data_IF_337582502915
#
_entry.id   IF_337582502915
#
_cell.length_a   1.000
_cell.length_b   1.000
_cell.length_c   1.000
_cell.angle_alpha   90.00
_cell.angle_beta   90.00
_cell.angle_gamma   90.00
#
_symmetry.space_group_name_H-M   'P 1'
#
loop_
_entity.id
_entity.type
_entity.pdbx_description
1 polymer ?
#
# COMPACT_ATOMS: atom_id res chain seq x y z
N UNK A 1 -23.24 45.21 0.80
CA UNK A 1 -22.23 44.53 -0.09
C UNK A 1 -21.91 42.83 0.79
N UNK A 2 -22.53 42.37 -0.27
CA UNK A 2 -22.09 40.80 0.60
C UNK A 2 -20.56 40.35 -0.30
N UNK A 3 -19.63 40.55 1.00
CA UNK A 3 -18.48 39.89 0.80
C UNK A 3 -18.95 38.22 0.42
N UNK A 4 -18.91 38.34 -0.95
CA UNK A 4 -18.26 36.75 -1.06
C UNK A 4 -17.12 36.37 0.29
N UNK A 5 -17.98 35.35 1.09
CA UNK A 5 -17.25 34.85 1.52
C UNK A 5 -16.69 33.57 0.34
N UNK A 6 -15.53 33.81 -0.22
CA UNK A 6 -14.98 32.34 -0.93
C UNK A 6 -14.43 31.42 0.08
N UNK A 7 -15.43 30.60 0.67
CA UNK A 7 -14.92 29.55 1.61
C UNK A 7 -14.51 28.72 0.79
N UNK A 8 -13.17 29.35 0.48
CA UNK A 8 -12.47 27.84 -0.23
C UNK A 8 -12.47 26.66 0.33
N UNK A 9 -13.48 26.11 0.12
CA UNK A 9 -13.47 24.67 0.90
C UNK A 9 -12.50 23.62 0.00
N UNK A 10 -11.61 24.23 0.42
CA UNK A 10 -10.70 22.86 0.11
C UNK A 10 -11.00 21.79 0.49
N UNK A 11 -11.22 20.99 -0.73
CA UNK A 11 -11.32 19.61 -0.26
C UNK A 11 -10.11 19.17 0.77
N UNK A 12 -11.07 18.63 1.78
CA UNK A 12 -9.95 17.43 2.27
C UNK A 12 -9.68 16.87 1.89
N UNK A 13 -8.96 16.45 1.17
CA UNK A 13 -8.03 15.76 0.77
C UNK A 13 -7.36 14.46 1.44
N UNK A 14 -8.59 13.43 2.24
CA UNK A 14 -8.30 12.79 3.10
C UNK A 14 -7.84 11.98 1.70
N UNK A 15 -6.37 11.69 1.45
CA UNK A 15 -6.14 10.83 0.68
C UNK A 15 -6.82 9.38 1.02
N UNK A 16 -7.53 9.00 1.05
CA UNK A 16 -7.71 7.48 1.35
C UNK A 16 -7.14 6.76 0.20
N UNK A 17 -6.25 5.86 0.85
CA UNK A 17 -4.99 5.05 0.14
C UNK A 17 -6.23 4.21 -0.98
N UNK A 18 -5.94 3.76 -2.08
CA UNK A 18 -6.32 3.09 -3.77
C UNK A 18 -6.22 2.05 -3.25
N UNK A 19 -7.58 1.50 -3.83
CA UNK A 19 -7.44 -0.10 -4.25
C UNK A 19 -7.38 -0.47 -5.27
N UNK A 20 -6.29 -1.48 -5.52
CA UNK A 20 -6.14 -1.72 -6.73
C UNK A 20 -6.92 -3.24 -7.18
N UNK A 21 -7.57 -3.45 -8.45
CA UNK A 21 -8.20 -4.53 -8.61
C UNK A 21 -7.66 -5.75 -9.98
N UNK A 22 -8.32 -6.84 -10.09
CA UNK A 22 -7.67 -7.68 -10.91
C UNK A 22 -7.15 -7.40 -12.41
N UNK A 23 -8.22 -5.85 -12.78
CA UNK A 23 -7.84 -5.48 -13.83
C UNK A 23 -6.76 -4.33 -14.45
N UNK A 24 -6.50 -3.51 -12.78
CA UNK A 24 -5.74 -2.59 -13.04
C UNK A 24 -4.19 -2.98 -12.06
N UNK A 25 -4.33 -4.09 -11.49
CA UNK A 25 -2.92 -4.57 -10.93
C UNK A 25 -1.82 -4.65 -11.97
N UNK A 26 -1.88 -5.31 -12.78
CA UNK A 26 -0.58 -4.87 -13.90
C UNK A 26 0.30 -4.22 -14.27
N UNK A 27 -0.99 -3.30 -14.70
CA UNK A 27 -0.49 -1.63 -15.10
C UNK A 27 -0.02 -1.05 -14.16
N UNK A 28 -0.71 -0.83 -13.01
CA UNK A 28 -0.43 -0.28 -11.79
C UNK A 28 1.11 -0.48 -11.35
N UNK A 29 1.38 -2.04 -11.04
CA UNK A 29 2.64 -2.57 -10.20
C UNK A 29 3.83 -2.74 -10.51
N UNK A 30 3.72 -2.66 -12.50
CA UNK A 30 4.51 -3.11 -13.12
C UNK A 30 5.74 -2.64 -13.01
N UNK A 31 6.04 -1.23 -12.80
CA UNK A 31 7.07 -0.19 -13.33
C UNK A 31 7.36 0.69 -12.01
N UNK A 32 8.48 0.24 -11.61
CA UNK A 32 8.96 1.06 -10.22
C UNK A 32 8.80 0.61 -8.90
N UNK A 33 9.06 0.90 -7.90
CA UNK A 33 8.67 0.42 -6.45
C UNK A 33 7.73 0.82 -6.08
N UNK A 34 6.74 -0.35 -5.82
CA UNK A 34 5.58 -0.11 -5.45
C UNK A 34 5.23 -1.49 -4.05
N UNK A 35 4.40 -0.42 -3.20
CA UNK A 35 3.88 -1.04 -2.07
C UNK A 35 2.29 -1.53 -2.17
N UNK A 36 2.25 -2.68 -1.84
CA UNK A 36 0.87 -3.25 -1.73
C UNK A 36 0.58 -3.51 -0.07
N UNK A 37 -0.76 -2.87 0.30
CA UNK A 37 -1.05 -3.78 1.17
C UNK A 37 -2.52 -4.61 1.43
N UNK A 38 -2.17 -6.12 1.74
CA UNK A 38 -2.71 -7.34 1.38
C UNK A 38 -4.18 -6.86 2.92
N UNK A 39 -5.42 -6.44 2.30
CA UNK A 39 -6.60 -5.92 3.31
C UNK A 39 -7.73 -6.68 3.41
N UNK A 40 -8.10 -6.66 4.64
CA UNK A 40 -9.38 -7.38 4.44
C UNK A 40 -10.14 -6.12 5.79
N UNK A 41 -11.54 -6.39 5.19
CA UNK A 41 -12.76 -5.71 6.14
C UNK A 41 -12.98 -6.20 7.07
N UNK A 42 -12.53 -7.33 7.60
CA UNK A 42 -12.88 -7.70 9.37
C UNK A 42 -11.81 -7.73 10.17
N UNK A 43 -10.87 -7.05 9.09
CA UNK A 43 -9.41 -6.71 10.23
C UNK A 43 -9.08 -5.19 9.55
N UNK A 44 -9.89 -4.35 9.18
CA UNK A 44 -9.66 -2.99 9.06
C UNK A 44 -9.35 -1.95 10.46
N UNK A 45 -9.20 -2.73 11.25
CA UNK A 45 -8.88 -2.19 12.51
C UNK A 45 -7.21 -2.25 12.94
N UNK A 46 -6.82 -3.02 12.02
CA UNK A 46 -5.26 -3.15 12.11
C UNK A 46 -4.57 -2.67 10.93
N UNK A 47 -5.30 -2.22 10.13
CA UNK A 47 -4.74 -1.39 8.53
C UNK A 47 -3.81 -1.00 8.20
N UNK A 48 -2.57 -0.84 8.32
CA UNK A 48 -1.35 0.16 7.31
C UNK A 48 -1.89 1.46 7.40
N UNK A 49 -1.75 2.09 8.24
CA UNK A 49 -2.12 3.57 8.33
C UNK A 49 -0.74 4.75 7.92
N UNK A 50 0.19 3.95 7.20
CA UNK A 50 1.62 5.02 7.05
C UNK A 50 1.69 5.07 5.40
N UNK A 51 1.10 4.03 4.60
CA UNK A 51 1.08 3.84 3.55
C UNK A 51 1.27 5.28 2.67
N UNK A 52 0.25 6.27 2.73
CA UNK A 52 -0.05 7.27 2.29
C UNK A 52 1.82 8.23 2.73
N UNK A 53 2.61 7.71 3.67
CA UNK A 53 3.32 8.94 3.88
C UNK A 53 4.85 7.89 3.61
N UNK A 54 4.76 7.02 2.92
CA UNK A 54 6.06 6.38 2.27
C UNK A 54 6.78 6.78 0.93
N UNK A 55 7.96 7.23 0.94
CA UNK A 55 8.26 7.74 0.24
C UNK A 55 9.03 7.50 -1.23
N UNK A 56 9.18 7.89 -2.55
CA UNK A 56 10.02 7.21 -3.09
C UNK A 56 9.23 5.63 -3.69
N UNK A 57 7.65 5.90 -4.17
CA UNK A 57 6.93 4.56 -4.32
C UNK A 57 5.97 5.13 -4.09
N UNK A 58 4.95 4.08 -4.84
CA UNK A 58 3.53 4.43 -5.25
C UNK A 58 3.05 2.86 -4.33
N UNK A 59 1.69 3.37 -3.45
CA UNK A 59 1.33 2.27 -2.38
C UNK A 59 -0.24 2.70 -2.85
N UNK A 60 -0.79 0.75 -2.68
CA UNK A 60 -1.57 0.62 -2.92
C UNK A 60 -2.31 -0.55 -2.40
N UNK A 61 -4.01 -0.81 -1.89
CA UNK A 61 -4.26 -1.86 -1.24
C UNK A 61 -5.14 -2.90 -1.80
N UNK A 62 -5.12 -3.88 -1.77
CA UNK A 62 -5.68 -5.03 -2.21
C UNK A 62 -7.14 -6.16 -0.70
N UNK A 63 -7.98 -6.01 -1.62
CA UNK A 63 -9.00 -6.54 -0.73
C UNK A 63 -8.54 -7.86 -1.20
N UNK A 64 -8.26 -8.59 0.02
CA UNK A 64 -8.06 -10.21 -0.84
C UNK A 64 -9.65 -10.61 -0.70
N UNK A 65 -10.70 -10.35 -0.29
CA UNK A 65 -11.66 -10.95 -0.17
C UNK A 65 -12.37 -10.66 -1.57
N UNK A 66 -12.74 -10.01 -2.54
CA UNK A 66 -12.91 -9.18 -3.66
C UNK A 66 -12.24 -9.71 -4.65
N UNK A 67 -10.96 -9.95 -4.22
CA UNK A 67 -9.67 -9.92 -5.38
C UNK A 67 -8.99 -11.35 -5.06
N UNK A 68 -9.83 -12.14 -4.85
CA UNK A 68 -9.05 -13.56 -4.52
C UNK A 68 -7.93 -13.95 -5.38
N UNK A 69 -8.17 -13.84 -6.63
CA UNK A 69 -6.76 -14.17 -7.44
C UNK A 69 -5.52 -13.64 -7.50
N UNK A 70 -5.42 -12.33 -7.15
CA UNK A 70 -4.27 -11.59 -6.37
C UNK A 70 -3.86 -11.90 -5.14
N UNK A 71 -4.83 -12.41 -3.97
CA UNK A 71 -4.57 -13.10 -2.92
C UNK A 71 -3.94 -14.49 -3.24
N UNK A 72 -4.13 -15.39 -4.13
CA UNK A 72 -4.00 -16.40 -4.52
C UNK A 72 -2.30 -16.62 -5.00
N UNK A 73 -2.36 -15.76 -5.92
CA UNK A 73 -1.27 -15.16 -7.31
C UNK A 73 -0.15 -15.19 -6.00
N UNK A 74 -0.19 -13.97 -4.38
CA UNK A 74 1.15 -14.10 -3.72
C UNK A 74 1.05 -15.08 -2.57
N UNK A 75 0.45 -15.81 -2.65
CA UNK A 75 0.13 -17.04 -1.39
C UNK A 75 -0.29 -16.25 0.13
N UNK A 76 -0.86 -14.87 0.08
CA UNK A 76 -1.29 -14.17 1.12
C UNK A 76 -2.29 -15.47 2.10
N UNK A 77 -2.09 -15.24 3.44
CA UNK A 77 -2.23 -16.43 4.03
C UNK A 77 -2.58 -15.43 5.42
N UNK A 78 -2.47 -14.32 5.98
CA UNK A 78 -2.98 -13.43 6.70
C UNK A 78 -3.21 -12.68 6.34
N UNK A 79 -3.70 -10.95 6.89
CA UNK A 79 -3.46 -9.26 6.33
C UNK A 79 -3.60 -8.99 8.26
N UNK A 80 -2.78 -7.95 7.70
CA UNK A 80 -2.34 -7.28 6.89
C UNK A 80 -0.81 -7.79 6.52
N UNK A 81 -0.91 -8.28 5.05
CA UNK A 81 0.52 -8.09 4.12
C UNK A 81 1.16 -7.35 3.80
N UNK A 82 2.48 -6.73 3.74
CA UNK A 82 2.82 -5.78 2.94
C UNK A 82 4.22 -6.41 2.26
N UNK A 83 4.14 -6.71 0.62
CA UNK A 83 4.82 -6.15 -0.07
C UNK A 83 5.17 -5.39 -0.82
N UNK A 84 7.09 -5.18 -1.03
CA UNK A 84 7.30 -4.40 -1.84
C UNK A 84 7.60 -5.10 -3.36
N UNK A 85 7.39 -4.43 -4.21
CA UNK A 85 7.55 -5.10 -5.72
C UNK A 85 8.39 -3.82 -6.77
N UNK A 86 9.56 -4.56 -7.59
CA UNK A 86 10.26 -3.75 -8.25
C UNK A 86 10.32 -3.99 -9.78
N UNK A 87 9.59 -3.03 -10.15
CA UNK A 87 9.50 -3.79 -11.64
C UNK A 87 8.45 -4.59 -11.80
N UNK A 88 7.29 -5.05 -10.67
CA UNK A 88 6.16 -6.24 -10.96
C UNK A 88 7.15 -7.39 -9.92
N UNK A 89 8.36 -7.45 -9.48
CA UNK A 89 8.81 -8.61 -8.70
C UNK A 89 9.13 -8.14 -7.51
N UNK A 90 8.37 -9.50 -6.31
CA UNK A 90 8.37 -9.39 -4.97
C UNK A 90 9.91 -9.22 -4.96
N UNK A 91 9.94 -8.27 -4.08
CA UNK A 91 11.89 -7.65 -3.12
C UNK A 91 11.56 -7.99 -2.04
N UNK A 92 10.57 -7.90 -1.25
CA UNK A 92 10.21 -8.21 0.40
C UNK A 92 9.24 -7.91 0.73
N UNK A 93 8.81 -8.89 2.08
CA UNK A 93 7.57 -9.34 2.28
C UNK A 93 7.72 -8.73 3.66
N UNK A 94 5.97 -8.15 4.83
CA UNK A 94 6.34 -8.41 5.87
C UNK A 94 4.98 -8.94 6.28
N UNK A 95 4.87 -9.71 7.23
CA UNK A 95 3.51 -10.43 7.60
C UNK A 95 3.10 -9.90 9.02
N UNK A 96 1.70 -10.12 9.03
CA UNK A 96 1.12 -10.11 10.15
C UNK A 96 1.68 -10.92 11.70
N UNK A 97 1.80 -10.78 12.65
CA UNK A 97 1.59 -11.09 13.74
C UNK A 97 0.90 -11.86 14.42
N UNK A 98 0.63 -12.69 15.93
CA UNK A 98 -0.22 -13.42 16.11
C UNK A 98 -1.05 -12.76 16.54
N UNK A 99 -1.04 -11.20 16.65
CA UNK A 99 -2.26 -10.27 16.80
C UNK A 99 -2.75 -10.14 15.60
N UNK A 100 -2.86 -10.23 14.51
CA UNK A 100 -3.17 -9.67 12.89
C UNK A 100 -2.92 -8.08 12.73
N UNK A 101 -1.49 -7.79 13.49
CA UNK A 101 -1.11 -6.51 13.10
C UNK A 101 -0.05 -6.64 12.76
N UNK A 102 0.49 -5.78 11.80
CA UNK A 102 1.76 -6.05 11.42
C UNK A 102 3.23 -5.95 11.55
N UNK A 103 3.95 -6.89 11.39
CA UNK A 103 5.18 -6.65 11.98
C UNK A 103 6.01 -5.85 11.59
N UNK A 104 5.60 -5.07 11.14
CA UNK A 104 6.82 -3.88 10.58
C UNK A 104 6.43 -2.53 11.31
N UNK A 105 6.89 -1.41 11.18
CA UNK A 105 6.58 -0.33 11.59
C UNK A 105 7.33 0.60 9.91
N UNK A 106 6.59 2.00 9.76
CA UNK A 106 6.77 2.68 8.66
C UNK A 106 8.78 2.78 8.52
N UNK A 107 9.22 3.05 8.85
CA UNK A 107 10.79 3.42 8.95
C UNK A 107 11.08 1.97 8.70
N UNK A 108 11.03 0.73 9.20
CA UNK A 108 11.57 -0.87 8.75
C UNK A 108 10.87 -0.38 7.32
N UNK A 109 9.93 -0.43 6.45
CA UNK A 109 9.00 -0.32 5.49
C UNK A 109 9.85 0.49 4.58
N UNK A 110 10.20 1.98 5.21
CA UNK A 110 10.92 3.58 4.09
C UNK A 110 12.16 2.76 4.09
N UNK A 111 12.56 1.88 4.95
CA UNK A 111 14.30 1.62 4.58
C UNK A 111 14.08 0.55 3.71
N UNK A 112 13.83 -0.53 3.60
CA UNK A 112 13.29 -1.52 2.78
C UNK A 112 13.57 -0.63 1.30
N UNK A 113 12.34 0.69 1.20
CA UNK A 113 11.87 1.04 -0.71
C UNK A 113 13.62 1.60 -0.52
N UNK A 114 13.98 2.14 0.35
CA UNK A 114 14.97 2.94 0.00
C UNK A 114 16.47 2.27 -0.30
N UNK A 115 16.42 1.16 0.05
CA UNK A 115 17.69 0.04 -0.34
C UNK A 115 17.37 -0.07 -1.54
N UNK A 116 15.94 -0.33 -2.07
CA UNK A 116 15.85 -0.90 -2.94
C UNK A 116 15.93 0.63 -4.57
N UNK A 117 15.87 0.91 -3.90
CA UNK A 117 16.00 2.77 -5.05
C UNK A 117 17.80 2.99 -5.00
N UNK A 118 18.32 2.89 -3.90
CA UNK A 118 19.80 3.02 -3.62
C UNK A 118 20.30 1.86 -4.63
N UNK A 119 19.88 0.69 -4.82
CA UNK A 119 21.05 -0.05 -5.40
C UNK A 119 20.55 -0.08 -7.10
N UNK A 120 19.58 0.74 -7.41
CA UNK A 120 19.17 1.05 -9.08
C UNK A 120 20.49 2.34 -9.44
N UNK A 121 21.01 2.73 -8.22
CA UNK A 121 22.27 3.71 -8.71
C UNK A 121 23.55 3.22 -8.83
N UNK A 122 23.47 1.43 -8.60
CA UNK A 122 24.85 1.31 -8.58
C UNK A 122 25.32 0.06 -10.22
#
# INVERSE_FOLDING_TARGET
MSKLLLILLLPLNILAQEFVTSSSFDSKTSKGTVVIEFWAEWNKGNQVDFLPSLKDCNAYRVDIVKQAGIQKKFSITSVPTVIILNNGIEEKRFSSNIMLQLNANKKKVQKSIDEITFSKFQ
#
